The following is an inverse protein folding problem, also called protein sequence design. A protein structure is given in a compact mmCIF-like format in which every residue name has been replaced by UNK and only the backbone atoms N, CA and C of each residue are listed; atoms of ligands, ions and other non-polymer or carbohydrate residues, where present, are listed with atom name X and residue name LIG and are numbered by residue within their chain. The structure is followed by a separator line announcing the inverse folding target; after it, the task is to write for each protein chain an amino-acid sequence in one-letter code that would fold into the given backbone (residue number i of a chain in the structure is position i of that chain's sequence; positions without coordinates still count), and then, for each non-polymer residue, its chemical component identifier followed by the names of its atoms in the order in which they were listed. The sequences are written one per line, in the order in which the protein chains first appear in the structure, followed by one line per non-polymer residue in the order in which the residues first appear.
data_IF_443851698482
#
_entry.id   IF_443851698482
#
_cell.length_a   1.000
_cell.length_b   1.000
_cell.length_c   1.000
_cell.angle_alpha   90.00
_cell.angle_beta   90.00
_cell.angle_gamma   90.00
#
_symmetry.space_group_name_H-M   'P 1'
#
loop_
_entity.id
_entity.type
_entity.pdbx_description
1 polymer ?
#
# COMPACT_ATOMS: atom_id res chain seq x y z
N UNK A 1 8.11 -3.43 -21.89
CA UNK A 1 7.18 -1.94 -22.07
C UNK A 1 7.62 -1.35 -23.61
N UNK A 2 6.55 -0.32 -23.90
CA UNK A 2 7.16 0.40 -25.27
C UNK A 2 8.25 1.70 -25.40
N UNK A 3 9.10 1.39 -26.42
CA UNK A 3 10.03 2.27 -25.81
C UNK A 3 9.55 3.95 -26.00
N UNK A 4 8.10 4.27 -26.37
CA UNK A 4 7.91 5.18 -25.62
C UNK A 4 7.24 5.49 -24.18
N UNK A 5 7.22 4.48 -23.40
CA UNK A 5 6.87 4.54 -22.16
C UNK A 5 8.67 4.70 -21.38
N UNK A 6 8.98 3.86 -21.64
CA UNK A 6 10.54 4.21 -21.22
C UNK A 6 11.06 5.71 -21.81
N UNK A 7 11.21 5.96 -22.59
CA UNK A 7 10.85 7.55 -22.86
C UNK A 7 10.77 8.92 -21.76
N UNK A 8 9.34 8.67 -21.60
CA UNK A 8 8.56 9.87 -21.33
C UNK A 8 8.48 9.52 -19.83
N UNK A 9 9.02 8.31 -19.18
CA UNK A 9 9.92 8.15 -17.65
C UNK A 9 11.26 8.45 -17.27
N UNK A 10 12.01 8.32 -18.63
CA UNK A 10 13.21 8.49 -18.42
C UNK A 10 13.11 10.52 -17.94
N UNK A 11 12.59 11.23 -18.94
CA UNK A 11 12.37 12.54 -18.90
C UNK A 11 11.61 12.91 -17.63
N UNK A 12 10.77 12.05 -17.30
CA UNK A 12 9.96 12.69 -15.71
C UNK A 12 10.80 12.38 -14.42
N UNK A 13 11.45 11.15 -14.75
CA UNK A 13 12.52 10.61 -13.49
C UNK A 13 13.77 11.63 -13.19
N UNK A 14 14.18 12.37 -14.16
CA UNK A 14 15.26 13.37 -14.60
C UNK A 14 15.05 14.56 -14.10
N UNK A 15 13.61 15.29 -14.12
CA UNK A 15 13.14 16.35 -14.32
C UNK A 15 12.27 16.26 -12.90
N UNK A 16 11.88 15.80 -12.21
CA UNK A 16 10.98 15.03 -10.80
C UNK A 16 10.61 16.97 -10.02
N UNK A 17 12.09 17.10 -9.93
CA UNK A 17 11.94 18.26 -9.01
C UNK A 17 11.82 19.95 -9.74
N UNK A 18 12.07 19.70 -10.84
CA UNK A 18 12.28 20.92 -11.32
C UNK A 18 10.31 21.15 -12.14
N UNK A 19 10.46 22.62 -12.82
CA UNK A 19 8.91 22.74 -13.21
C UNK A 19 9.61 22.26 -14.71
N UNK A 20 8.35 21.59 -14.98
CA UNK A 20 8.73 21.23 -17.05
C UNK A 20 6.99 21.27 -17.25
N UNK A 21 7.30 21.42 -18.71
CA UNK A 21 5.66 21.73 -19.39
C UNK A 21 5.36 20.13 -20.24
N UNK A 22 4.32 20.03 -21.13
CA UNK A 22 3.83 19.37 -21.08
C UNK A 22 4.89 18.87 -22.95
N UNK A 23 5.17 20.48 -23.58
CA UNK A 23 5.81 20.32 -24.84
C UNK A 23 6.80 19.90 -24.42
N UNK A 24 7.73 20.23 -23.10
CA UNK A 24 9.16 19.99 -23.13
C UNK A 24 9.17 18.17 -23.10
N UNK A 25 8.51 17.25 -22.42
CA UNK A 25 8.67 16.15 -22.22
C UNK A 25 7.95 15.66 -23.38
N UNK A 26 6.85 15.85 -24.57
CA UNK A 26 6.93 15.81 -25.06
C UNK A 26 7.83 15.90 -26.75
N UNK A 27 8.57 16.85 -26.60
CA UNK A 27 9.43 17.10 -27.62
C UNK A 27 10.82 15.96 -27.47
N UNK A 28 11.08 15.96 -26.26
CA UNK A 28 11.61 15.32 -25.90
C UNK A 28 11.95 13.48 -26.40
N UNK A 29 10.38 13.25 -26.13
CA UNK A 29 10.75 12.05 -27.27
C UNK A 29 9.87 11.82 -28.40
N UNK A 30 10.02 13.04 -29.06
CA UNK A 30 9.66 12.96 -30.75
C UNK A 30 8.02 13.46 -30.78
N UNK A 31 7.58 13.64 -29.87
CA UNK A 31 5.92 13.85 -30.75
C UNK A 31 5.37 15.14 -30.27
N UNK A 32 4.49 15.64 -31.02
CA UNK A 32 3.69 16.99 -30.78
C UNK A 32 2.72 16.77 -29.34
N UNK A 33 3.03 17.84 -28.22
CA UNK A 33 1.68 17.94 -27.22
C UNK A 33 0.74 17.05 -27.30
N UNK A 34 0.06 17.08 -28.04
CA UNK A 34 -1.33 16.48 -28.67
C UNK A 34 -1.25 15.14 -28.71
N UNK A 35 -0.11 14.49 -29.80
CA UNK A 35 -0.25 13.44 -30.07
C UNK A 35 0.69 12.47 -28.26
N UNK A 36 1.61 13.21 -28.41
CA UNK A 36 2.07 12.52 -26.90
C UNK A 36 0.73 12.78 -25.17
N UNK A 37 0.20 13.61 -25.10
CA UNK A 37 -1.09 13.84 -23.96
C UNK A 37 -2.19 12.59 -24.30
N UNK A 38 -2.40 11.88 -25.99
CA UNK A 38 -2.93 10.91 -25.79
C UNK A 38 -2.43 10.06 -25.74
N UNK A 39 -1.26 9.43 -26.18
CA UNK A 39 -0.33 8.28 -25.93
C UNK A 39 -0.19 7.92 -24.54
N UNK A 40 0.24 8.82 -24.02
CA UNK A 40 -0.06 8.80 -22.65
C UNK A 40 -0.77 8.39 -21.67
N UNK A 41 -1.61 9.14 -22.08
CA UNK A 41 -3.06 8.10 -21.50
C UNK A 41 -3.63 7.14 -21.92
N UNK A 42 -3.62 7.01 -23.10
CA UNK A 42 -3.42 5.18 -23.21
C UNK A 42 -2.22 4.60 -22.36
N UNK A 43 -1.55 4.68 -22.48
CA UNK A 43 -0.35 3.47 -22.07
C UNK A 43 -0.53 3.69 -19.95
N UNK A 44 -0.93 5.25 -19.39
CA UNK A 44 -0.93 5.23 -18.10
C UNK A 44 -1.94 5.41 -17.49
N UNK A 45 -3.41 5.86 -18.43
CA UNK A 45 -4.93 6.07 -17.91
C UNK A 45 -4.83 7.09 -16.91
N UNK A 46 -4.13 8.10 -17.13
CA UNK A 46 -3.77 9.29 -16.58
C UNK A 46 -3.19 10.40 -17.30
N UNK A 47 -3.21 11.46 -17.15
CA UNK A 47 -2.73 12.62 -17.84
C UNK A 47 -1.32 12.95 -17.21
N UNK A 48 -0.34 13.22 -18.03
CA UNK A 48 1.05 13.43 -17.55
C UNK A 48 1.13 14.37 -16.08
N UNK A 49 0.29 15.32 -15.99
CA UNK A 49 0.72 15.95 -14.48
C UNK A 49 -0.29 15.32 -13.37
N UNK A 50 -1.18 14.81 -14.00
CA UNK A 50 -0.80 13.42 -12.71
C UNK A 50 -0.33 12.64 -12.10
N UNK A 51 0.25 11.92 -12.97
CA UNK A 51 1.36 11.10 -13.12
C UNK A 51 2.81 11.76 -12.53
N UNK A 52 2.61 13.28 -13.04
CA UNK A 52 4.32 13.37 -12.23
C UNK A 52 3.99 13.90 -10.97
N UNK A 53 2.85 14.31 -10.16
CA UNK A 53 1.86 14.57 -8.89
C UNK A 53 2.44 13.88 -8.33
N UNK A 54 1.89 12.52 -8.86
CA UNK A 54 2.05 11.04 -7.83
C UNK A 54 3.61 10.60 -7.67
N UNK A 55 4.37 10.93 -8.90
CA UNK A 55 5.88 10.93 -8.29
C UNK A 55 6.54 11.62 -7.40
N UNK A 56 6.27 12.82 -7.45
CA UNK A 56 6.20 13.64 -6.22
C UNK A 56 5.87 13.52 -5.43
N UNK A 57 5.29 13.12 -5.07
CA UNK A 57 4.18 12.33 -3.74
C UNK A 57 4.83 11.36 -2.92
N UNK A 58 5.45 10.44 -3.96
CA UNK A 58 6.27 9.24 -3.39
C UNK A 58 7.51 9.68 -3.53
N UNK A 59 8.15 10.57 -3.85
CA UNK A 59 9.68 11.35 -3.74
C UNK A 59 9.68 11.96 -2.49
N UNK A 60 8.36 12.73 -2.58
CA UNK A 60 8.64 13.35 -1.25
C UNK A 60 8.36 12.67 -0.12
N UNK A 61 7.56 11.50 0.07
CA UNK A 61 7.23 10.40 1.16
C UNK A 61 8.77 9.95 1.61
N UNK A 62 9.85 9.77 0.36
CA UNK A 62 11.00 9.14 1.26
C UNK A 62 11.79 10.24 1.36
N UNK A 63 11.87 11.41 1.57
CA UNK A 63 12.41 12.39 2.09
C UNK A 63 11.62 12.54 3.34
N UNK A 64 10.71 12.43 3.57
CA UNK A 64 9.66 12.42 4.97
C UNK A 64 10.26 11.42 5.91
N UNK A 65 10.50 10.20 5.12
CA UNK A 65 11.28 9.03 6.35
C UNK A 65 12.88 9.20 6.45
N UNK A 66 13.40 10.00 5.49
CA UNK A 66 14.52 10.38 6.02
C UNK A 66 14.71 11.54 7.25
N UNK A 67 13.73 11.90 7.82
CA UNK A 67 13.55 13.05 8.97
C UNK A 67 13.14 14.74 8.18
N UNK A 68 13.09 14.76 6.76
CA UNK A 68 13.32 16.10 6.44
C UNK A 68 11.60 16.44 6.75
N UNK A 69 11.50 17.80 6.88
CA UNK A 69 10.24 18.64 7.13
C UNK A 69 9.36 18.31 5.81
N UNK A 70 8.09 18.65 7.11
CA UNK A 70 6.99 18.36 5.43
C UNK A 70 6.96 19.25 4.68
N UNK A 71 7.19 20.76 5.08
CA UNK A 71 7.45 21.80 4.37
C UNK A 71 8.48 21.60 3.46
N UNK A 72 10.26 21.22 3.86
CA UNK A 72 10.91 21.37 2.53
C UNK A 72 10.59 19.98 1.48
N UNK A 73 10.22 19.21 2.70
CA UNK A 73 9.84 17.89 1.14
C UNK A 73 8.91 18.33 0.38
N UNK A 74 7.98 19.25 0.84
CA UNK A 74 6.71 19.58 0.01
C UNK A 74 7.55 20.24 -1.56
N UNK A 75 8.20 21.14 -0.71
CA UNK A 75 8.87 22.81 -1.74
C UNK A 75 10.26 22.01 -2.57
N UNK A 76 10.60 21.14 -2.38
CA UNK A 76 11.41 20.30 -2.57
C UNK A 76 11.19 19.75 -4.12
N UNK A 77 9.84 19.03 -3.89
CA UNK A 77 9.54 18.13 -5.39
C UNK A 77 7.75 19.53 -5.98
N UNK A 78 8.13 20.88 -5.94
CA UNK A 78 7.58 22.26 -5.97
C UNK A 78 6.12 21.98 -5.91
N UNK A 79 5.87 21.58 -4.76
CA UNK A 79 4.19 22.24 -4.12
C UNK A 79 4.63 23.26 -3.56
N UNK A 80 3.33 24.79 -4.26
CA UNK A 80 3.81 25.73 -3.88
C UNK A 80 3.14 25.86 -2.28
N UNK A 81 1.93 24.99 -1.68
CA UNK A 81 1.11 25.35 -0.51
C UNK A 81 1.53 24.00 -0.25
N UNK A 82 1.51 24.24 1.57
CA UNK A 82 0.82 22.66 2.45
C UNK A 82 -0.08 22.05 2.34
N UNK A 83 -1.14 23.25 1.83
CA UNK A 83 -2.66 22.42 1.90
C UNK A 83 -3.09 21.40 0.69
N UNK A 84 -1.76 22.20 -0.41
CA UNK A 84 -1.82 21.14 -1.73
C UNK A 84 -1.24 20.12 -1.91
N UNK A 85 -0.07 20.34 -1.21
CA UNK A 85 1.01 19.00 -1.13
C UNK A 85 -0.14 18.20 0.14
N UNK A 86 -0.45 18.47 1.02
CA UNK A 86 -1.56 17.70 2.09
C UNK A 86 -2.55 17.02 1.46
N UNK A 87 -3.57 17.49 0.75
CA UNK A 87 -4.57 17.22 -0.46
C UNK A 87 -3.88 16.39 -1.47
N UNK A 88 -2.67 16.49 -1.72
CA UNK A 88 -2.04 15.53 -3.02
C UNK A 88 -1.52 14.15 -2.51
N UNK A 89 -0.94 14.38 -1.00
CA UNK A 89 -0.10 13.21 -0.55
C UNK A 89 -1.57 12.21 0.06
N UNK A 90 -2.53 13.16 0.37
CA UNK A 90 -3.69 12.36 1.07
C UNK A 90 -4.30 11.06 0.15
N UNK A 91 -4.37 11.91 -1.27
CA UNK A 91 -5.10 11.26 -2.48
C UNK A 91 -4.28 10.02 -2.75
N UNK A 92 -2.89 10.40 -3.22
CA UNK A 92 -1.81 8.99 -3.39
C UNK A 92 -1.50 8.12 -2.29
N UNK A 93 -1.08 8.16 -0.94
CA UNK A 93 -1.17 7.44 -0.14
C UNK A 93 -1.77 7.21 0.90
N UNK A 94 -3.05 7.95 1.06
CA UNK A 94 -4.41 7.77 1.97
C UNK A 94 -3.95 8.38 3.09
N UNK A 95 -2.78 8.87 3.56
CA UNK A 95 -2.64 9.72 5.03
C UNK A 95 -2.50 11.14 4.81
N UNK A 96 -2.20 12.04 5.93
CA UNK A 96 -1.54 13.14 5.71
C UNK A 96 0.11 13.09 5.93
N UNK A 97 0.78 13.89 5.29
CA UNK A 97 1.83 14.05 5.84
C UNK A 97 3.05 13.61 6.73
N UNK A 98 2.16 14.25 8.07
CA UNK A 98 2.32 14.31 9.58
C UNK A 98 2.10 12.59 10.39
N UNK A 99 0.75 12.27 9.89
CA UNK A 99 0.41 10.68 9.98
C UNK A 99 1.62 9.32 9.39
N UNK A 100 2.31 10.29 8.37
CA UNK A 100 3.33 9.35 7.56
C UNK A 100 4.74 9.27 8.32
N UNK A 101 4.94 10.60 8.73
CA UNK A 101 6.04 11.11 9.41
C UNK A 101 6.25 10.08 10.83
N UNK A 102 5.25 10.22 11.36
CA UNK A 102 4.79 9.37 12.46
C UNK A 102 5.27 7.74 12.46
N UNK A 103 4.50 7.40 11.51
CA UNK A 103 4.34 5.98 11.10
C UNK A 103 5.63 5.82 10.73
N UNK A 104 6.80 6.59 10.05
CA UNK A 104 7.83 6.54 9.64
C UNK A 104 8.99 6.94 10.04
N UNK A 105 8.33 7.45 11.16
CA UNK A 105 10.01 7.76 12.70
C UNK A 105 10.27 6.87 13.87
N UNK A 106 10.04 5.85 13.47
CA UNK A 106 10.67 4.83 14.48
C UNK A 106 10.00 4.56 15.54
N UNK A 107 8.28 4.74 15.52
CA UNK A 107 8.00 4.29 16.89
C UNK A 107 6.67 2.81 16.01
N UNK A 108 7.20 2.52 15.07
CA UNK A 108 7.46 1.32 14.12
C UNK A 108 7.77 0.39 15.52
N UNK A 109 7.44 -0.71 15.67
CA UNK A 109 7.89 -2.25 16.25
C UNK A 109 9.39 -2.26 15.78
N UNK A 110 10.39 -1.66 16.61
CA UNK A 110 11.65 -2.02 16.18
C UNK A 110 12.40 -3.51 16.20
N UNK A 111 11.60 -4.90 16.61
CA UNK A 111 12.03 -5.92 16.62
C UNK A 111 12.22 -6.96 15.06
N UNK A 112 12.08 -6.17 14.24
CA UNK A 112 12.60 -6.72 13.01
C UNK A 112 13.65 -7.04 12.04
N UNK A 113 14.52 -6.34 13.07
CA UNK A 113 16.05 -6.71 12.79
C UNK A 113 16.54 -7.92 13.52
N UNK A 114 15.91 -8.24 14.27
CA UNK A 114 16.26 -9.46 14.97
C UNK A 114 15.25 -10.42 15.68
N UNK A 115 14.64 -10.93 14.71
CA UNK A 115 13.96 -12.07 14.85
C UNK A 115 13.75 -13.28 15.10
N UNK A 116 15.16 -13.64 15.05
CA UNK A 116 15.49 -15.24 14.52
C UNK A 116 15.15 -16.34 15.97
N UNK A 117 14.89 -15.68 16.99
CA UNK A 117 14.71 -16.01 17.96
C UNK A 117 12.97 -15.77 18.47
N UNK A 118 12.50 -15.13 18.23
CA UNK A 118 11.30 -14.71 18.34
C UNK A 118 10.28 -15.39 18.12
N UNK A 119 9.04 -15.83 19.24
CA UNK A 119 8.23 -16.52 19.45
C UNK A 119 6.95 -15.83 18.10
N UNK A 120 6.95 -16.02 17.38
CA UNK A 120 6.16 -15.97 15.93
C UNK A 120 4.57 -16.51 16.27
N UNK A 121 3.39 -16.10 16.03
CA UNK A 121 2.22 -16.66 16.71
C UNK A 121 1.17 -16.19 15.62
N UNK A 122 0.76 -16.49 14.51
CA UNK A 122 -0.31 -16.13 14.16
C UNK A 122 -2.18 -16.47 14.40
N UNK A 123 -2.75 -15.69 14.35
CA UNK A 123 -3.71 -16.09 15.23
C UNK A 123 -5.08 -15.53 14.54
N UNK A 124 -6.62 -15.92 14.68
CA UNK A 124 -7.89 -14.83 14.41
C UNK A 124 -7.44 -13.88 15.81
N UNK A 125 -7.55 -12.54 15.12
CA UNK A 125 -7.72 -11.24 16.01
C UNK A 125 -9.05 -11.18 16.97
N UNK A 126 -8.72 -10.83 18.14
CA UNK A 126 -9.12 -10.57 19.22
C UNK A 126 -9.91 -9.61 19.51
N UNK A 127 -10.90 -9.18 20.90
CA UNK A 127 -11.10 -7.68 21.01
C UNK A 127 -10.12 -7.09 21.81
N UNK A 128 -9.34 -7.96 22.70
CA UNK A 128 -8.15 -7.15 23.59
C UNK A 128 -6.77 -6.75 22.45
N UNK A 129 -7.00 -6.75 21.15
CA UNK A 129 -6.02 -6.55 20.20
C UNK A 129 -6.53 -5.09 19.93
N UNK A 130 -6.90 -4.29 20.34
CA UNK A 130 -7.82 -3.34 19.83
C UNK A 130 -6.27 -1.73 19.85
N UNK A 131 -5.42 -2.27 21.10
CA UNK A 131 -4.45 -1.11 21.58
C UNK A 131 -3.71 -1.37 20.47
N UNK A 132 -2.79 -2.70 20.37
CA UNK A 132 -1.76 -3.03 19.38
C UNK A 132 -2.14 -3.18 18.31
N UNK A 133 -3.21 -2.84 17.14
CA UNK A 133 -3.14 -2.73 16.07
C UNK A 133 -3.41 -1.61 15.63
N UNK A 134 -4.09 -0.69 16.95
CA UNK A 134 -4.37 0.86 16.57
C UNK A 134 -2.54 1.27 16.27
N UNK A 135 -2.17 1.10 17.41
CA UNK A 135 -0.24 1.79 17.74
C UNK A 135 -0.11 0.57 16.68
N UNK A 136 0.45 0.08 15.91
CA UNK A 136 1.55 -0.46 15.04
C UNK A 136 1.02 -1.10 13.69
N UNK A 137 -0.30 -0.80 13.72
CA UNK A 137 -1.14 -1.06 12.00
C UNK A 137 -1.60 0.33 11.96
N UNK A 138 -3.00 0.95 12.77
CA UNK A 138 -3.75 1.77 12.39
C UNK A 138 -3.70 2.98 12.81
N UNK A 139 -2.41 3.31 13.93
CA UNK A 139 -2.37 4.50 13.95
C UNK A 139 -1.89 5.68 12.84
N UNK A 140 -2.23 5.17 12.36
CA UNK A 140 -1.72 6.24 10.72
C UNK A 140 -3.26 6.89 9.80
N UNK A 141 -4.17 5.82 10.00
CA UNK A 141 -5.28 6.04 9.32
C UNK A 141 -6.29 6.32 9.73
N UNK A 142 -6.57 6.08 11.51
CA UNK A 142 -7.40 5.82 12.31
C UNK A 142 -7.60 6.42 13.19
N UNK A 143 -8.56 6.99 13.94
CA UNK A 143 -8.51 7.30 15.55
C UNK A 143 -8.61 6.32 16.15
N UNK A 144 -8.25 6.26 17.75
CA UNK A 144 -8.31 5.07 18.38
C UNK A 144 -9.64 4.83 18.85
N UNK A 145 -10.48 5.88 18.76
CA UNK A 145 -12.03 5.30 19.67
C UNK A 145 -12.59 4.73 18.22
N UNK A 146 -12.69 4.98 16.93
CA UNK A 146 -13.03 4.27 15.60
C UNK A 146 -12.55 2.61 15.84
N UNK A 147 -11.29 2.04 16.37
CA UNK A 147 -10.77 1.08 17.01
C UNK A 147 -11.63 0.13 16.93
N UNK A 148 -11.99 0.13 18.20
CA UNK A 148 -13.07 -0.81 18.90
C UNK A 148 -14.36 -1.33 17.71
N UNK A 149 -14.82 -0.04 17.06
CA UNK A 149 -16.34 -0.23 15.97
C UNK A 149 -15.71 -1.00 14.78
N UNK A 150 -14.57 -1.05 14.83
CA UNK A 150 -13.84 -1.74 13.55
C UNK A 150 -13.15 -3.05 13.96
N UNK A 151 -12.84 -3.33 15.04
CA UNK A 151 -12.31 -4.81 15.80
C UNK A 151 -13.71 -5.53 16.17
N UNK A 152 -15.17 -5.34 16.41
CA UNK A 152 -15.68 -6.14 16.89
C UNK A 152 -16.92 -6.53 15.37
N UNK A 153 -16.68 -6.08 14.61
CA UNK A 153 -16.85 -6.55 13.37
C UNK A 153 -16.47 -7.47 12.53
N UNK A 154 -14.66 -7.35 12.75
CA UNK A 154 -13.72 -8.44 12.39
C UNK A 154 -14.19 -9.93 13.17
N UNK A 155 -13.80 -9.97 14.83
CA UNK A 155 -14.35 -10.65 15.47
C UNK A 155 -15.41 -11.57 14.89
N UNK A 156 -16.76 -10.93 14.92
CA UNK A 156 -17.91 -11.14 13.99
C UNK A 156 -18.06 -12.23 13.08
N UNK A 157 -17.12 -11.39 11.93
CA UNK A 157 -16.88 -12.00 10.68
C UNK A 157 -16.20 -13.40 10.94
N UNK A 158 -15.66 -13.60 11.69
CA UNK A 158 -15.04 -15.15 11.93
C UNK A 158 -16.11 -15.96 12.52
N UNK A 159 -16.85 -15.68 12.96
CA UNK A 159 -18.29 -16.30 13.38
C UNK A 159 -19.40 -16.86 12.65
N UNK A 160 -19.20 -15.94 11.48
CA UNK A 160 -20.57 -16.13 10.52
C UNK A 160 -19.68 -16.39 9.42
N UNK A 161 -18.51 -16.94 9.43
CA UNK A 161 -18.12 -16.79 8.38
C UNK A 161 -18.08 -16.83 7.07
N UNK A 162 -18.02 -14.98 7.19
CA UNK A 162 -18.34 -13.78 6.16
C UNK A 162 -17.06 -13.31 5.97
N UNK A 163 -15.79 -13.84 6.40
CA UNK A 163 -14.31 -13.83 6.70
C UNK A 163 -13.85 -14.09 7.75
N UNK A 164 -12.48 -13.35 7.29
CA UNK A 164 -11.34 -13.97 9.17
C UNK A 164 -10.17 -12.43 8.78
N UNK A 165 -9.86 -11.93 10.23
CA UNK A 165 -9.14 -11.09 10.13
C UNK A 165 -8.06 -11.62 10.90
N UNK A 166 -6.44 -12.01 9.93
CA UNK A 166 -5.60 -12.67 10.90
C UNK A 166 -4.56 -11.80 11.70
N UNK A 167 -4.08 -12.10 12.64
CA UNK A 167 -3.11 -11.13 13.05
C UNK A 167 -1.56 -12.13 13.50
N UNK A 168 -0.41 -11.53 12.99
CA UNK A 168 0.80 -11.84 13.60
C UNK A 168 1.58 -11.10 14.95
N UNK A 169 1.16 -11.96 15.65
CA UNK A 169 1.76 -11.55 17.60
C UNK A 169 3.39 -11.67 17.48
N UNK A 170 4.25 -10.91 17.39
CA UNK A 170 5.87 -11.24 18.16
C UNK A 170 5.99 -11.07 19.25
N UNK A 171 6.69 -12.09 20.42
CA UNK A 171 6.80 -11.69 21.81
C UNK A 171 5.92 -11.08 22.73
N UNK A 172 4.17 -11.58 21.91
CA UNK A 172 3.13 -11.29 22.82
C UNK A 172 2.83 -9.27 22.61
N UNK A 173 3.19 -9.39 21.37
CA UNK A 173 2.53 -8.05 20.08
C UNK A 173 2.10 -7.99 19.14
N UNK A 174 0.61 -7.62 18.88
CA UNK A 174 0.51 -7.49 17.84
C UNK A 174 1.15 -6.47 16.94
N UNK A 175 1.58 -7.18 15.48
CA UNK A 175 2.49 -6.36 15.20
C UNK A 175 1.82 -6.13 13.57
N UNK A 176 1.10 -6.75 12.86
CA UNK A 176 0.48 -7.16 11.62
C UNK A 176 -0.48 -7.52 11.32
N UNK A 177 -1.78 -6.88 11.00
CA UNK A 177 -2.78 -8.24 10.46
C UNK A 177 -2.97 -8.05 8.88
N UNK A 178 -3.68 -9.40 8.56
CA UNK A 178 -4.01 -9.72 7.35
C UNK A 178 -5.63 -9.42 7.10
N UNK A 179 -7.05 -8.65 6.99
CA UNK A 179 -8.15 -8.83 6.73
C UNK A 179 -8.18 -10.08 5.45
N UNK A 180 -9.40 -10.64 5.42
CA UNK A 180 -9.76 -11.44 4.32
C UNK A 180 -11.58 -11.26 4.07
N UNK A 181 -11.87 -10.38 3.67
CA UNK A 181 -13.88 -10.67 3.40
C UNK A 181 -14.23 -12.04 2.34
N UNK A 182 -15.14 -12.82 2.40
CA UNK A 182 -15.79 -13.55 2.10
C UNK A 182 -17.24 -12.95 1.35
N UNK A 183 -17.30 -12.85 -0.41
CA UNK A 183 -18.60 -12.14 -0.67
C UNK A 183 -19.33 -13.76 -0.42
N UNK A 184 -20.64 -13.56 0.03
CA UNK A 184 -21.77 -14.48 0.30
C UNK A 184 -22.20 -15.74 -0.87
N UNK A 185 -21.53 -15.19 -2.18
CA UNK A 185 -22.12 -15.68 -3.41
C UNK A 185 -20.81 -16.63 -4.00
N UNK A 186 -19.52 -16.41 -3.67
CA UNK A 186 -18.42 -16.88 -4.86
C UNK A 186 -17.33 -17.05 -3.76
N UNK A 187 -16.78 -18.30 -4.52
CA UNK A 187 -15.82 -19.08 -3.63
C UNK A 187 -13.99 -18.03 -3.64
N UNK A 188 -14.27 -16.90 -3.62
CA UNK A 188 -13.40 -16.30 -3.64
C UNK A 188 -13.23 -15.27 -2.36
N UNK A 189 -11.99 -15.37 -1.89
CA UNK A 189 -11.56 -14.48 -0.76
C UNK A 189 -10.77 -13.25 -0.80
N UNK A 190 -11.17 -11.73 -0.47
CA UNK A 190 -10.58 -10.66 -0.91
C UNK A 190 -9.54 -10.25 0.42
N UNK A 191 -8.95 -9.98 0.33
CA UNK A 191 -7.29 -9.69 1.18
C UNK A 191 -7.32 -7.97 1.11
N UNK A 192 -7.04 -7.60 2.74
CA UNK A 192 -6.52 -5.86 2.37
C UNK A 192 -5.00 -6.13 2.90
N UNK A 193 -3.94 -5.80 2.16
CA UNK A 193 -3.35 -5.33 2.77
C UNK A 193 -3.21 -3.68 3.72
N UNK A 194 -3.28 -3.76 4.92
CA UNK A 194 -3.41 -2.70 5.81
C UNK A 194 -2.02 -2.06 6.19
N UNK A 195 -1.27 -2.92 6.48
CA UNK A 195 0.28 -2.91 7.38
C UNK A 195 1.19 -1.95 6.26
N UNK A 196 1.12 -0.35 5.93
CA UNK A 196 1.72 0.44 5.17
C UNK A 196 3.37 1.14 5.91
N UNK A 197 2.71 0.65 7.44
CA UNK A 197 4.10 0.96 7.73
C UNK A 197 4.75 0.14 8.12
N UNK A 198 4.54 -1.02 7.78
CA UNK A 198 6.03 -2.56 7.69
C UNK A 198 6.89 -2.21 6.62
N UNK A 199 8.20 -2.14 6.83
CA UNK A 199 9.20 -1.97 5.99
C UNK A 199 10.68 -2.85 6.08
N UNK A 200 10.86 -4.16 5.27
CA UNK A 200 11.93 -4.78 5.84
C UNK A 200 11.63 -6.26 5.35
N UNK A 201 12.62 -6.89 5.72
CA UNK A 201 13.14 -8.13 5.68
C UNK A 201 11.84 -9.14 6.15
N UNK A 202 11.49 -8.90 7.69
CA UNK A 202 10.88 -9.35 8.46
C UNK A 202 9.87 -8.97 8.09
N UNK A 203 8.49 -8.03 7.07
CA UNK A 203 7.64 -7.72 7.20
C UNK A 203 7.23 -9.20 5.93
N UNK A 204 8.15 -9.59 5.20
CA UNK A 204 7.90 -10.56 4.04
C UNK A 204 7.82 -11.55 4.77
N UNK A 205 8.25 -12.37 5.80
CA UNK A 205 8.38 -13.26 6.75
C UNK A 205 7.13 -14.06 7.41
N UNK A 206 6.45 -12.66 8.22
CA UNK A 206 5.56 -12.24 8.66
C UNK A 206 4.54 -12.45 8.12
N UNK A 207 4.15 -11.50 6.72
CA UNK A 207 3.35 -11.77 5.34
C UNK A 207 3.19 -12.83 4.85
N UNK A 208 4.22 -13.50 5.12
CA UNK A 208 4.07 -15.14 4.33
C UNK A 208 3.44 -16.15 5.58
N UNK A 209 3.37 -16.20 6.48
CA UNK A 209 3.24 -16.77 7.58
C UNK A 209 1.56 -16.52 7.47
N UNK A 210 1.24 -15.14 8.00
CA UNK A 210 -0.23 -14.63 7.66
C UNK A 210 -1.22 -15.31 6.83
N UNK A 211 -0.52 -15.13 5.20
CA UNK A 211 -0.97 -16.08 3.96
C UNK A 211 -1.09 -17.45 4.40
N UNK A 212 0.07 -18.30 4.46
CA UNK A 212 -0.21 -19.65 5.21
C UNK A 212 -1.01 -19.69 6.27
N UNK A 213 -1.42 -19.62 6.62
CA UNK A 213 -2.51 -19.83 7.52
C UNK A 213 -3.76 -19.08 6.65
N UNK A 214 -4.06 -18.00 6.65
CA UNK A 214 -5.07 -17.57 5.72
C UNK A 214 -5.20 -18.62 4.55
N UNK A 215 -4.53 -18.73 3.92
CA UNK A 215 -5.24 -19.90 2.62
C UNK A 215 -5.46 -21.39 3.50
N UNK A 216 -4.89 -22.01 4.80
CA UNK A 216 -5.61 -23.06 4.97
C UNK A 216 -7.13 -22.80 5.77
N UNK A 217 -7.14 -21.33 6.47
CA UNK A 217 -8.61 -21.06 6.66
C UNK A 217 -9.57 -21.02 5.72
N UNK A 218 -9.31 -20.43 4.29
CA UNK A 218 -9.96 -20.24 3.46
C UNK A 218 -10.12 -21.53 2.55
N UNK A 219 -9.15 -22.50 2.52
CA UNK A 219 -9.59 -23.59 2.02
C UNK A 219 -11.04 -24.71 3.09
N UNK A 220 -10.67 -24.18 4.31
CA UNK A 220 -11.74 -24.67 5.29
C UNK A 220 -13.24 -23.92 4.91
N UNK A 221 -13.27 -22.85 4.34
CA UNK A 221 -14.41 -22.03 4.25
C UNK A 221 -14.45 -22.24 3.18
N UNK A 222 -14.10 -23.01 1.78
CA UNK A 222 -14.54 -23.47 0.31
C UNK A 222 -14.03 -22.25 -0.52
N UNK A 223 -13.34 -21.53 0.07
CA UNK A 223 -12.72 -20.35 -0.79
C UNK A 223 -11.40 -20.95 -1.95
N UNK A 224 -11.28 -21.27 -3.22
CA UNK A 224 -10.55 -21.44 -4.06
C UNK A 224 -9.06 -20.58 -4.60
N UNK A 225 -9.98 -18.99 -4.29
CA UNK A 225 -9.10 -18.31 -4.78
C UNK A 225 -8.85 -16.63 -4.22
N UNK A 226 -7.87 -16.20 -3.39
CA UNK A 226 -7.39 -14.97 -3.13
C UNK A 226 -7.70 -13.81 -3.79
N UNK A 227 -7.88 -12.66 -3.61
CA UNK A 227 -8.05 -11.60 -4.80
C UNK A 227 -7.13 -10.62 -3.75
N UNK A 228 -6.31 -9.84 -4.02
CA UNK A 228 -5.78 -8.73 -3.84
C UNK A 228 -5.55 -7.41 -4.50
N UNK A 229 -6.45 -6.42 -4.03
CA UNK A 229 -6.20 -5.14 -4.45
C UNK A 229 -5.28 -4.61 -4.67
N UNK A 230 -4.41 -4.65 -4.83
CA UNK A 230 -3.21 -3.12 -5.11
C UNK A 230 -2.63 -1.91 -6.04
N UNK A 231 -1.89 -1.11 -5.30
CA UNK A 231 -2.17 -0.48 -6.64
C UNK A 231 -1.16 -0.67 -7.12
N UNK A 232 -0.66 -0.42 -8.67
CA UNK A 232 0.39 -1.20 -9.73
C UNK A 232 1.27 -0.02 -9.17
N UNK A 233 2.40 -1.39 -8.77
CA UNK A 233 3.80 -1.12 -9.03
C UNK A 233 4.47 -0.23 -7.26
N UNK A 234 3.49 -0.38 -6.65
CA UNK A 234 3.49 0.05 -4.92
C UNK A 234 4.66 -1.57 -4.21
N UNK A 235 4.78 -1.14 -3.23
CA UNK A 235 5.81 -2.33 -2.57
C UNK A 235 4.87 -3.48 -2.27
N UNK A 236 3.67 -3.06 -2.13
CA UNK A 236 2.43 -3.92 -1.78
C UNK A 236 2.10 -5.11 -2.44
N UNK A 237 2.19 -4.28 -3.89
CA UNK A 237 1.94 -4.96 -5.34
C UNK A 237 3.23 -6.54 -5.84
N UNK A 238 4.63 -5.35 -5.09
CA UNK A 238 5.64 -6.42 -5.54
C UNK A 238 6.02 -7.80 -4.54
N UNK A 239 5.43 -7.42 -3.12
CA UNK A 239 5.37 -8.28 -1.63
C UNK A 239 4.41 -9.37 -2.49
N UNK A 240 2.58 -8.97 -2.74
CA UNK A 240 2.31 -9.99 -3.20
C UNK A 240 2.34 -10.71 -4.30
N UNK A 241 3.07 -9.99 -5.05
CA UNK A 241 3.81 -11.21 -6.65
C UNK A 241 4.80 -11.97 -5.98
N UNK A 242 5.97 -11.92 -4.98
CA UNK A 242 7.03 -12.72 -4.64
C UNK A 242 6.36 -13.94 -3.83
N UNK A 243 4.76 -13.77 -3.34
CA UNK A 243 4.25 -14.51 -2.81
C UNK A 243 3.72 -15.52 -3.32
N UNK A 244 3.74 -15.37 -4.87
CA UNK A 244 2.77 -16.01 -5.78
C UNK A 244 2.14 -15.96 -6.24
N UNK A 245 1.04 -14.72 -5.94
CA UNK A 245 0.19 -14.01 -6.45
C UNK A 245 0.43 -13.23 -8.17
N UNK A 246 -0.78 -13.63 -9.08
CA UNK A 246 -0.21 -13.18 -10.34
C UNK A 246 -1.33 -12.07 -10.91
N UNK A 247 -1.39 -11.14 -11.72
CA UNK A 247 -2.29 -10.21 -12.57
C UNK A 247 -3.02 -10.80 -13.01
N UNK A 248 -4.44 -10.46 -12.33
CA UNK A 248 -5.94 -10.88 -12.90
C UNK A 248 -6.33 -10.11 -13.88
N UNK A 249 -6.57 -8.82 -13.34
CA UNK A 249 -6.97 -7.48 -14.36
C UNK A 249 -6.31 -6.38 -13.71
N UNK A 250 -6.56 -5.37 -14.12
CA UNK A 250 -6.29 -3.74 -13.66
C UNK A 250 -7.31 -2.69 -14.13
N UNK A 251 -7.62 -1.88 -13.31
CA UNK A 251 -9.00 -0.73 -13.29
C UNK A 251 -8.22 0.31 -12.23
N UNK A 252 -8.77 1.40 -12.86
CA UNK A 252 -8.39 2.59 -12.12
C UNK A 252 -7.43 3.32 -11.37
N UNK A 253 -6.16 2.41 -11.68
CA UNK A 253 -4.68 2.70 -11.07
C UNK A 253 -4.38 1.50 -10.03
N UNK A 254 -5.15 0.51 -10.18
CA UNK A 254 -4.98 -0.83 -9.01
C UNK A 254 -5.04 -2.13 -10.09
N UNK A 255 -4.41 -2.74 -9.13
CA UNK A 255 -4.07 -4.22 -10.26
C UNK A 255 -4.48 -4.88 -8.96
N UNK A 256 -5.59 -6.16 -9.38
CA UNK A 256 -5.85 -6.96 -8.78
C UNK A 256 -5.62 -8.33 -8.85
N UNK A 257 -4.40 -8.44 -7.45
CA UNK A 257 -3.82 -9.95 -7.68
C UNK A 257 -4.70 -11.32 -7.36
N UNK A 258 -4.19 -12.26 -8.01
CA UNK A 258 -5.19 -13.33 -7.53
C UNK A 258 -3.95 -14.33 -7.55
N UNK A 259 -4.25 -15.85 -6.42
CA UNK A 259 -3.71 -16.69 -6.19
C UNK A 259 -4.59 -17.72 -6.07
N UNK A 260 -4.53 -19.03 -6.78
CA UNK A 260 -5.37 -20.16 -6.40
C UNK A 260 -5.11 -20.58 -5.32
N UNK A 261 -5.93 -21.24 -4.17
CA UNK A 261 -5.34 -21.93 -3.06
C UNK A 261 -6.23 -23.57 -3.31
#
# INVERSE_FOLDING_TARGET
MSEFVKCAEAYIDEHLQEEFTLEEVASFCGYSSFHFARKFKEAFHKTVMEYVREKRVWASAELLKSGTSVCNAAMEYGFETHAGFTKAFRAVLGCCPRDYIVHNSGKCWKGFEDMNDSKIIVRPVRQEDVNDLWENVYSAMTPKEIMQVKIEPAVEREKSKAGVELVAEVDGTVVMTLPMIKPFWIPIGFLFDNNYVITGDGRDELMKKLLEEMTAKCKAMGISTLISPQRSGSESFHAFVSLGFSQAWTSDGWTYLAMAI
#
